data_IF_199383784070
#
_entry.id   IF_199383784070
#
_cell.length_a   1.000
_cell.length_b   1.000
_cell.length_c   1.000
_cell.angle_alpha   90.00
_cell.angle_beta   90.00
_cell.angle_gamma   90.00
#
_symmetry.space_group_name_H-M   'P 1'
#
loop_
_entity.id
_entity.type
_entity.pdbx_description
1 polymer ?
#
# COMPACT_ATOMS: atom_id res chain seq x y z
N UNK A 1 9.39 -19.80 8.44
CA UNK A 1 10.67 -20.62 7.85
C UNK A 1 10.67 -22.06 8.41
N UNK A 2 10.11 -22.51 8.72
CA UNK A 2 9.91 -24.48 8.76
C UNK A 2 10.23 -25.46 7.54
N UNK A 3 9.87 -24.73 6.72
CA UNK A 3 10.15 -24.98 4.98
C UNK A 3 11.02 -24.55 4.30
N UNK A 4 12.46 -24.12 4.98
CA UNK A 4 13.61 -23.62 4.32
C UNK A 4 14.40 -25.02 3.94
N UNK A 5 15.20 -24.74 3.21
CA UNK A 5 16.62 -25.42 3.17
C UNK A 5 17.43 -25.21 4.22
N UNK A 6 18.07 -26.53 4.69
CA UNK A 6 18.79 -26.50 5.67
C UNK A 6 20.54 -25.51 4.74
N UNK A 7 20.19 -25.53 3.22
CA UNK A 7 21.25 -24.61 2.78
C UNK A 7 21.44 -23.30 2.42
N UNK A 8 20.25 -22.78 3.11
CA UNK A 8 19.97 -21.48 3.33
C UNK A 8 20.33 -20.71 4.46
N UNK A 9 21.42 -19.93 4.96
CA UNK A 9 22.04 -19.21 5.45
C UNK A 9 22.09 -18.01 6.19
N UNK A 10 21.34 -17.40 4.95
CA UNK A 10 21.13 -15.82 4.83
C UNK A 10 19.64 -15.23 4.71
N UNK A 11 18.86 -14.43 4.80
CA UNK A 11 17.13 -14.02 4.74
C UNK A 11 17.31 -12.66 4.52
N UNK A 12 16.99 -11.66 3.77
CA UNK A 12 16.82 -10.54 3.40
C UNK A 12 14.95 -10.10 3.03
N UNK A 13 14.20 -10.12 3.96
CA UNK A 13 13.31 -9.14 3.77
C UNK A 13 12.92 -7.74 3.92
N UNK A 14 11.35 -7.85 2.93
CA UNK A 14 10.89 -6.40 2.70
C UNK A 14 9.54 -6.20 2.74
N UNK A 15 9.17 -5.71 1.83
CA UNK A 15 7.70 -5.44 1.89
C UNK A 15 6.54 -5.05 2.74
N UNK A 16 6.59 -5.50 4.31
CA UNK A 16 5.47 -5.83 5.51
C UNK A 16 5.90 -3.69 6.04
N UNK A 17 7.11 -3.15 5.26
CA UNK A 17 7.34 -2.34 6.18
C UNK A 17 7.99 -2.38 7.88
N UNK A 18 8.32 -3.38 8.16
CA UNK A 18 8.37 -4.05 9.16
C UNK A 18 10.28 -3.90 10.29
N UNK A 19 10.70 -3.42 10.47
CA UNK A 19 11.98 -3.88 10.34
C UNK A 19 11.90 -5.15 11.60
N UNK A 20 12.95 -5.98 11.49
CA UNK A 20 13.19 -7.16 11.94
C UNK A 20 14.84 -7.79 11.99
N UNK A 21 15.64 -7.98 12.91
CA UNK A 21 16.72 -8.98 13.08
C UNK A 21 16.09 -10.13 13.99
N UNK A 22 17.21 -11.26 13.22
CA UNK A 22 17.34 -12.39 13.91
C UNK A 22 18.44 -12.99 13.39
N UNK A 23 19.45 -13.52 14.82
CA UNK A 23 19.97 -14.35 14.96
C UNK A 23 20.03 -15.80 15.21
N UNK A 24 20.74 -17.31 15.21
CA UNK A 24 20.92 -18.29 16.54
C UNK A 24 21.09 -17.74 17.62
N UNK A 25 21.48 -16.90 17.62
CA UNK A 25 21.99 -16.59 19.45
C UNK A 25 20.95 -15.62 20.41
N UNK A 26 20.32 -14.81 19.59
CA UNK A 26 19.82 -13.67 19.96
C UNK A 26 18.27 -13.93 20.01
N UNK A 27 17.29 -14.63 18.95
CA UNK A 27 16.31 -15.05 18.46
C UNK A 27 15.52 -15.48 20.09
N UNK A 28 14.46 -14.35 20.31
CA UNK A 28 13.53 -14.99 21.45
C UNK A 28 12.39 -16.09 20.72
N UNK A 29 12.69 -16.34 19.06
CA UNK A 29 11.70 -17.28 18.65
C UNK A 29 12.64 -18.69 18.47
N UNK A 30 12.11 -19.67 19.05
CA UNK A 30 12.16 -20.80 18.13
C UNK A 30 12.49 -21.11 17.04
N UNK A 31 13.21 -20.89 15.92
CA UNK A 31 13.44 -21.11 14.31
C UNK A 31 13.05 -22.56 14.55
N UNK A 32 12.31 -22.66 14.21
CA UNK A 32 12.16 -24.13 13.59
C UNK A 32 12.97 -24.28 12.06
N UNK A 33 13.60 -23.77 11.41
CA UNK A 33 14.38 -23.87 10.59
C UNK A 33 15.25 -25.13 10.93
N UNK A 34 15.44 -25.86 9.26
CA UNK A 34 16.49 -27.09 8.99
C UNK A 34 17.86 -26.53 9.72
N UNK A 35 18.30 -25.33 9.20
CA UNK A 35 19.97 -24.79 9.46
C UNK A 35 19.82 -23.87 10.99
N UNK A 36 20.61 -24.51 11.61
CA UNK A 36 20.46 -23.74 12.85
C UNK A 36 21.42 -22.43 12.82
N UNK A 37 21.85 -22.05 11.97
CA UNK A 37 22.61 -20.51 11.86
C UNK A 37 21.95 -19.56 10.82
N UNK A 38 20.40 -19.65 10.56
CA UNK A 38 19.74 -19.06 9.99
C UNK A 38 19.62 -18.01 10.12
N UNK A 39 20.17 -16.83 9.96
CA UNK A 39 19.92 -15.23 10.16
C UNK A 39 19.33 -14.92 9.00
N UNK A 40 18.57 -13.83 9.72
CA UNK A 40 17.50 -13.07 8.76
C UNK A 40 17.35 -11.43 8.99
N UNK A 41 17.11 -10.32 8.18
CA UNK A 41 17.15 -8.87 8.73
C UNK A 41 16.20 -8.49 7.51
N UNK A 42 14.97 -7.60 7.91
CA UNK A 42 14.09 -6.50 7.09
C UNK A 42 14.90 -5.43 7.53
N UNK A 43 14.89 -3.91 6.55
CA UNK A 43 15.50 -3.23 6.86
C UNK A 43 14.46 -1.92 7.41
N UNK A 44 13.09 -2.44 6.98
CA UNK A 44 12.10 -1.60 7.22
C UNK A 44 11.45 -0.90 6.15
N UNK A 45 11.69 0.67 5.83
CA UNK A 45 11.01 1.24 5.18
C UNK A 45 11.93 2.53 4.70
N UNK A 46 11.68 2.86 3.77
CA UNK A 46 12.67 4.44 3.40
C UNK A 46 13.61 4.85 3.68
N UNK A 47 14.58 3.82 3.95
CA UNK A 47 15.84 3.90 3.67
C UNK A 47 15.94 4.38 5.60
N UNK A 48 15.18 3.80 6.47
CA UNK A 48 14.83 3.42 7.89
C UNK A 48 16.56 3.22 8.66
N UNK A 49 16.98 1.92 7.85
CA UNK A 49 17.88 1.35 8.39
C UNK A 49 19.00 0.78 6.90
N UNK A 50 20.16 0.59 7.61
CA UNK A 50 20.63 -0.44 6.54
C UNK A 50 20.59 -1.63 7.17
N UNK A 51 20.03 -3.09 6.53
CA UNK A 51 20.20 -4.46 7.07
C UNK A 51 21.66 -5.12 6.45
N UNK A 52 22.36 -5.69 7.62
CA UNK A 52 23.74 -6.66 7.93
C UNK A 52 23.51 -7.54 7.67
N UNK A 53 24.01 -9.01 7.28
CA UNK A 53 24.26 -10.07 7.42
C UNK A 53 25.45 -10.54 7.51
N UNK A 54 26.10 -10.62 8.51
CA UNK A 54 27.97 -11.54 8.28
C UNK A 54 27.59 -12.77 8.21
N UNK A 55 28.31 -12.95 7.24
CA UNK A 55 28.56 -14.45 6.91
C UNK A 55 30.08 -15.11 7.40
N UNK A 56 30.43 -15.84 8.57
CA UNK A 56 32.09 -16.53 8.81
C UNK A 56 31.84 -17.89 8.04
N UNK A 57 32.60 -18.15 6.59
CA UNK A 57 32.88 -18.59 6.38
C UNK A 57 34.36 -19.58 6.32
N UNK A 58 34.06 -21.11 6.71
CA UNK A 58 35.30 -22.06 6.82
C UNK A 58 35.79 -22.18 5.33
N UNK A 59 36.61 -21.94 4.64
CA UNK A 59 36.99 -22.37 3.29
C UNK A 59 37.84 -23.86 3.32
N UNK A 60 37.83 -24.41 4.29
CA UNK A 60 38.95 -25.91 4.47
C UNK A 60 37.39 -26.56 4.47
N UNK A 61 36.35 -26.20 4.86
CA UNK A 61 35.10 -27.47 5.13
C UNK A 61 33.99 -27.28 3.85
N UNK A 62 34.53 -26.09 3.63
CA UNK A 62 33.23 -25.16 2.77
C UNK A 62 32.17 -25.17 3.37
N UNK A 63 31.88 -24.14 4.32
CA UNK A 63 30.63 -24.25 5.62
C UNK A 63 30.73 -22.77 5.61
N UNK A 64 29.56 -22.64 5.99
CA UNK A 64 29.14 -21.63 6.98
C UNK A 64 29.41 -22.17 8.86
N UNK A 65 29.90 -21.18 9.35
CA UNK A 65 30.24 -21.27 10.51
C UNK A 65 29.66 -20.47 11.62
N UNK A 66 29.31 -19.14 11.16
CA UNK A 66 28.52 -18.20 11.80
C UNK A 66 27.79 -17.28 11.11
N UNK A 67 26.87 -16.55 11.35
CA UNK A 67 26.07 -15.81 10.69
C UNK A 67 25.02 -14.97 11.44
N UNK A 68 25.71 -13.37 11.39
CA UNK A 68 25.23 -12.52 12.68
C UNK A 68 24.29 -11.73 11.57
N UNK A 69 23.13 -10.69 12.51
CA UNK A 69 22.51 -9.60 11.85
C UNK A 69 22.92 -8.66 12.72
N UNK A 70 22.48 -7.39 11.58
CA UNK A 70 22.54 -5.95 12.20
C UNK A 70 21.58 -5.09 11.34
N UNK A 71 21.03 -4.41 12.69
CA UNK A 71 20.20 -3.10 12.05
C UNK A 71 20.79 -1.90 12.19
N UNK A 72 21.31 -1.35 11.06
CA UNK A 72 22.38 0.02 11.23
C UNK A 72 21.51 1.17 10.77
N UNK A 73 20.94 2.16 11.91
CA UNK A 73 20.07 3.14 11.32
C UNK A 73 20.36 4.06 10.42
N UNK A 74 19.30 4.65 9.89
CA UNK A 74 20.12 5.78 9.00
C UNK A 74 20.86 6.84 9.33
N UNK A 75 20.79 7.43 10.48
CA UNK A 75 21.28 8.52 11.03
C UNK A 75 22.54 7.98 11.25
N UNK A 76 23.39 6.52 11.49
CA UNK A 76 24.79 6.20 11.97
C UNK A 76 25.26 6.37 10.15
N UNK A 77 24.35 5.61 9.43
CA UNK A 77 24.72 5.74 7.90
C UNK A 77 25.20 7.00 7.35
N UNK A 78 24.60 8.01 7.45
CA UNK A 78 24.55 9.49 6.98
C UNK A 78 26.05 10.11 7.18
N UNK A 79 26.67 9.43 8.56
CA UNK A 79 28.15 9.23 9.22
C UNK A 79 29.07 9.66 8.58
N UNK A 80 29.19 8.51 7.36
CA UNK A 80 29.57 7.92 6.35
C UNK A 80 29.71 9.08 5.05
N UNK A 81 29.37 10.00 5.10
CA UNK A 81 28.84 11.25 3.94
C UNK A 81 28.26 10.52 2.41
N UNK A 82 28.18 10.78 1.42
CA UNK A 82 27.64 10.91 0.33
C UNK A 82 28.84 10.07 -0.98
N UNK A 83 28.43 8.75 -1.52
CA UNK A 83 29.30 8.65 -2.47
C UNK A 83 29.20 9.90 -3.55
N UNK A 84 30.33 10.45 -4.38
CA UNK A 84 29.89 11.30 -5.25
C UNK A 84 29.58 10.56 -6.77
N UNK A 85 29.93 9.45 -7.17
CA UNK A 85 29.77 9.37 -7.93
C UNK A 85 27.86 9.16 -8.48
N UNK A 86 27.57 8.25 -7.09
CA UNK A 86 25.87 7.81 -6.95
C UNK A 86 25.30 9.01 -6.89
N UNK A 87 25.89 9.91 -6.06
CA UNK A 87 25.52 11.40 -6.00
C UNK A 87 24.91 11.98 -7.10
N UNK A 88 26.06 12.14 -7.70
CA UNK A 88 26.42 13.00 -9.56
C UNK A 88 25.08 12.15 -10.42
N UNK A 89 24.80 10.89 -10.09
CA UNK A 89 23.57 9.96 -11.07
C UNK A 89 22.29 10.23 -10.66
N UNK A 90 22.19 10.77 -8.90
CA UNK A 90 21.17 11.06 -8.29
C UNK A 90 20.51 12.46 -8.90
N UNK A 91 21.80 13.51 -8.98
CA UNK A 91 21.38 15.27 -9.37
C UNK A 91 21.17 14.84 -10.98
N UNK A 92 21.84 13.87 -11.44
CA UNK A 92 21.33 14.33 -13.10
C UNK A 92 19.67 13.77 -13.64
N UNK A 93 19.60 13.03 -12.62
CA UNK A 93 18.27 12.24 -12.47
C UNK A 93 17.30 13.17 -11.97
N UNK A 94 17.44 13.56 -11.76
CA UNK A 94 16.53 14.81 -10.41
C UNK A 94 16.38 15.87 -11.41
N UNK A 95 17.53 16.44 -12.07
CA UNK A 95 17.46 17.47 -12.69
C UNK A 95 16.71 17.07 -14.32
N UNK A 96 16.49 16.03 -14.79
CA UNK A 96 16.14 15.38 -15.90
C UNK A 96 14.75 14.81 -15.96
N UNK A 97 14.33 14.76 -14.35
CA UNK A 97 12.44 14.46 -14.00
C UNK A 97 11.89 15.93 -13.55
N UNK A 98 12.64 17.00 -13.07
CA UNK A 98 12.79 18.28 -12.51
C UNK A 98 11.19 19.27 -13.77
N UNK A 99 11.71 19.05 -15.07
CA UNK A 99 11.03 19.65 -16.12
C UNK A 99 9.89 18.70 -16.47
N UNK A 100 9.69 17.48 -16.31
CA UNK A 100 8.26 17.29 -16.14
C UNK A 100 7.52 17.29 -15.30
N UNK A 101 8.54 16.79 -14.04
CA UNK A 101 7.65 17.09 -12.79
C UNK A 101 6.87 18.30 -12.54
N UNK A 102 7.43 19.73 -12.75
CA UNK A 102 6.92 20.59 -12.68
C UNK A 102 5.59 20.95 -13.69
N UNK A 103 5.13 20.23 -14.32
CA UNK A 103 3.59 20.08 -15.48
C UNK A 103 2.83 20.45 -14.50
N UNK A 104 1.89 21.31 -14.87
CA UNK A 104 1.00 21.89 -14.12
C UNK A 104 -0.49 20.67 -14.58
N UNK A 105 -1.10 19.80 -13.34
CA UNK A 105 -1.96 18.58 -14.24
C UNK A 105 -3.06 19.44 -13.50
N UNK A 106 -3.22 20.18 -12.03
CA UNK A 106 -4.49 20.79 -11.66
C UNK A 106 -4.30 22.20 -11.29
N UNK A 107 -5.24 23.14 -11.14
CA UNK A 107 -5.96 24.12 -10.57
C UNK A 107 -6.50 24.39 -9.59
N UNK A 108 -6.95 25.35 -9.06
CA UNK A 108 -7.72 26.18 -8.10
C UNK A 108 -8.21 24.89 -7.35
N UNK A 109 -7.56 24.04 -6.48
CA UNK A 109 -6.92 23.78 -5.18
C UNK A 109 -6.80 24.51 -4.34
N UNK A 110 -7.60 24.65 -3.45
CA UNK A 110 -7.27 25.69 -1.95
C UNK A 110 -7.02 24.50 -0.40
N UNK A 111 -6.96 23.36 -0.90
CA UNK A 111 -7.31 22.34 0.45
C UNK A 111 -6.37 21.17 -0.24
N UNK A 112 -5.49 20.53 1.25
CA UNK A 112 -4.83 19.48 0.56
C UNK A 112 -5.29 18.14 1.04
N UNK A 113 -5.48 17.10 0.31
CA UNK A 113 -6.06 15.99 0.59
C UNK A 113 -4.30 15.11 0.87
N UNK A 114 -5.41 14.31 2.03
CA UNK A 114 -5.05 13.57 3.19
C UNK A 114 -4.81 11.90 3.41
N UNK A 115 -3.71 11.37 3.01
CA UNK A 115 -3.59 10.13 3.97
C UNK A 115 -4.52 9.66 5.45
N UNK A 116 -5.01 9.06 5.60
CA UNK A 116 -5.27 8.59 6.71
C UNK A 116 -4.56 9.21 8.25
N UNK A 117 -4.73 10.18 8.71
CA UNK A 117 -4.55 11.26 9.84
C UNK A 117 -5.04 10.08 10.90
N UNK A 118 -3.99 10.09 11.68
CA UNK A 118 -4.25 10.17 13.64
C UNK A 118 -3.85 11.03 14.36
N UNK A 119 -4.71 11.55 14.92
CA UNK A 119 -3.92 12.35 16.12
C UNK A 119 -4.08 11.71 17.37
N UNK A 120 -3.33 11.42 17.81
CA UNK A 120 -2.78 11.04 19.15
C UNK A 120 -3.41 11.33 20.26
N UNK A 121 -3.49 11.15 22.08
CA UNK A 121 -4.36 11.76 22.64
C UNK A 121 -3.54 12.60 23.35
N UNK A 122 -2.14 12.67 23.13
CA UNK A 122 -1.00 13.68 23.37
C UNK A 122 -0.99 14.68 22.10
N UNK A 123 -1.69 14.81 21.05
CA UNK A 123 -1.80 15.97 20.08
C UNK A 123 -0.72 15.98 19.17
N UNK A 124 0.18 14.91 18.65
CA UNK A 124 0.59 14.37 17.72
C UNK A 124 -0.29 13.50 16.58
N UNK A 125 0.62 14.48 15.42
CA UNK A 125 -0.30 14.02 14.22
C UNK A 125 0.34 13.16 13.60
N UNK A 126 0.02 11.82 13.28
CA UNK A 126 0.54 11.06 12.83
C UNK A 126 0.07 10.92 10.95
N UNK A 127 0.58 11.72 10.20
CA UNK A 127 0.69 11.79 8.44
C UNK A 127 0.44 10.68 7.80
N UNK A 128 -0.31 9.82 7.31
CA UNK A 128 -0.42 8.94 6.13
C UNK A 128 0.22 7.80 6.80
N UNK A 129 0.28 7.55 8.18
CA UNK A 129 0.91 6.24 8.32
C UNK A 129 -0.33 5.18 8.89
N UNK A 130 -1.58 5.84 9.24
CA UNK A 130 -2.81 4.86 9.15
C UNK A 130 -3.42 4.72 8.60
N UNK A 131 -3.41 3.18 8.35
CA UNK A 131 -4.29 2.87 6.78
C UNK A 131 -5.54 2.23 7.38
N UNK A 132 -5.95 2.43 8.75
CA UNK A 132 -7.46 1.66 9.37
C UNK A 132 -8.21 2.77 9.75
N UNK A 133 -7.83 3.99 9.34
CA UNK A 133 -9.06 5.32 8.93
C UNK A 133 -9.43 5.85 7.60
N UNK A 134 -10.53 6.40 6.99
CA UNK A 134 -11.08 7.34 6.53
C UNK A 134 -9.73 8.19 6.08
N UNK A 135 -9.78 8.46 4.30
CA UNK A 135 -8.76 9.63 3.72
C UNK A 135 -9.68 10.52 2.55
N UNK A 136 -9.08 11.42 3.11
CA UNK A 136 -9.76 12.47 1.81
C UNK A 136 -9.28 12.04 0.45
N UNK A 137 -8.28 11.86 0.57
CA UNK A 137 -7.13 11.50 -0.51
C UNK A 137 -7.51 9.95 -0.91
N UNK A 138 -7.99 9.09 -0.31
CA UNK A 138 -8.55 8.17 -1.16
C UNK A 138 -9.64 7.97 -1.37
N UNK A 139 -11.04 8.81 -0.97
CA UNK A 139 -12.25 9.55 -2.03
C UNK A 139 -12.17 10.37 -2.95
N UNK A 140 -11.08 10.92 -3.11
CA UNK A 140 -10.72 12.09 -4.21
C UNK A 140 -10.60 10.29 -5.40
N UNK A 141 -9.47 9.86 -4.66
CA UNK A 141 -8.80 8.46 -5.85
C UNK A 141 -10.04 7.67 -6.22
N UNK A 142 -10.65 7.26 -5.78
CA UNK A 142 -11.86 5.93 -6.03
C UNK A 142 -13.02 7.24 -6.30
N UNK A 143 -13.12 8.45 -6.47
CA UNK A 143 -13.93 9.03 -7.32
C UNK A 143 -13.71 9.26 -8.72
N UNK A 144 -12.00 9.87 -8.58
CA UNK A 144 -11.46 9.38 -10.13
C UNK A 144 -11.81 8.27 -10.96
N UNK A 145 -10.99 6.93 -10.09
CA UNK A 145 -11.74 5.67 -10.66
C UNK A 145 -13.44 5.40 -11.05
N UNK A 146 -14.20 6.34 -10.23
CA UNK A 146 -15.26 6.11 -10.42
C UNK A 146 -15.69 6.77 -11.81
N UNK A 147 -15.28 8.00 -12.10
CA UNK A 147 -15.42 8.89 -13.05
C UNK A 147 -15.01 8.61 -14.43
N UNK A 148 -13.83 8.02 -14.28
CA UNK A 148 -12.56 7.97 -15.65
C UNK A 148 -12.87 6.67 -15.96
N UNK A 149 -13.09 5.34 -15.14
CA UNK A 149 -13.21 3.91 -16.27
C UNK A 149 -14.23 3.87 -16.71
N UNK A 150 -14.77 3.64 -17.26
CA UNK A 150 -15.73 3.64 -19.00
C UNK A 150 -15.97 1.61 -18.95
N UNK A 151 -17.25 1.33 -18.93
CA UNK A 151 -17.89 -0.12 -19.12
C UNK A 151 -17.85 0.54 -20.86
N UNK A 152 -18.34 -0.94 -21.44
CA UNK A 152 -18.38 -0.73 -23.27
C UNK A 152 -19.94 -0.31 -23.50
N UNK A 153 -20.64 0.70 -22.68
CA UNK A 153 -21.62 1.09 -23.17
C UNK A 153 -21.19 2.62 -23.04
N UNK A 154 -19.88 2.90 -22.50
CA UNK A 154 -19.48 4.71 -22.08
C UNK A 154 -19.99 5.10 -20.57
N UNK A 155 -20.86 4.38 -20.30
CA UNK A 155 -21.45 4.82 -18.81
C UNK A 155 -19.83 4.76 -17.56
N UNK A 156 -20.12 5.56 -16.67
CA UNK A 156 -19.03 5.48 -15.72
C UNK A 156 -18.79 3.83 -14.93
N UNK A 157 -18.15 3.28 -14.06
CA UNK A 157 -18.35 1.82 -13.20
C UNK A 157 -19.42 2.47 -12.08
N UNK A 158 -20.35 1.50 -11.47
CA UNK A 158 -21.27 1.81 -10.23
C UNK A 158 -20.24 2.29 -9.09
N UNK A 159 -19.74 1.73 -8.87
CA UNK A 159 -18.38 2.46 -7.61
C UNK A 159 -16.93 2.56 -8.15
N UNK A 160 -15.97 3.53 -7.19
CA UNK A 160 -14.57 3.62 -7.42
C UNK A 160 -14.41 2.78 -5.65
N UNK A 161 -13.39 2.35 -5.85
CA UNK A 161 -12.76 1.91 -4.72
C UNK A 161 -11.03 2.08 -4.90
N UNK A 162 -10.47 2.13 -4.08
CA UNK A 162 -9.08 2.40 -3.64
C UNK A 162 -8.34 1.98 -2.58
N UNK A 163 -7.65 1.04 -2.27
CA UNK A 163 -6.85 0.77 -1.28
C UNK A 163 -5.64 1.55 -0.64
N UNK A 164 -5.89 1.51 0.57
CA UNK A 164 -4.84 2.75 1.24
C UNK A 164 -3.79 2.72 1.13
N UNK A 165 -2.97 1.52 0.69
CA UNK A 165 -1.72 1.19 0.29
C UNK A 165 -1.16 1.80 -0.83
N UNK A 166 -2.23 1.77 -2.26
CA UNK A 166 -1.88 2.38 -3.19
C UNK A 166 -1.34 3.83 -3.30
N UNK A 167 -1.52 4.55 -1.93
CA UNK A 167 -1.18 5.85 -2.29
C UNK A 167 -0.09 5.80 -1.11
N UNK A 168 1.00 7.10 -1.66
CA UNK A 168 1.93 7.12 -1.43
C UNK A 168 2.44 8.88 -0.51
N UNK A 169 1.94 9.58 -1.12
CA UNK A 169 2.30 10.67 -0.43
C UNK A 169 0.51 11.63 -0.44
N UNK A 170 0.80 12.56 0.36
CA UNK A 170 -0.64 13.36 0.20
C UNK A 170 -0.49 14.22 -0.91
N UNK A 171 -1.35 15.08 -1.01
CA UNK A 171 -1.71 15.50 -1.88
C UNK A 171 -1.71 17.20 -1.86
N UNK A 172 -0.57 17.97 -1.81
CA UNK A 172 -0.45 19.40 -1.35
C UNK A 172 -0.55 20.42 -2.35
N UNK A 173 -2.08 20.99 -2.61
CA UNK A 173 -1.40 21.95 -3.29
C UNK A 173 -0.54 22.89 -3.35
N UNK A 174 0.16 23.91 -4.56
CA UNK A 174 1.22 24.89 -4.07
C UNK A 174 0.55 25.73 -3.80
N UNK A 175 1.16 27.00 -3.24
CA UNK A 175 0.28 28.39 -2.61
C UNK A 175 -0.55 28.98 -3.95
N UNK A 176 -0.23 28.53 -4.76
CA UNK A 176 -1.46 29.36 -5.93
C UNK A 176 -2.39 28.09 -6.21
N UNK A 177 -2.28 27.64 -5.34
CA UNK A 177 -3.46 26.05 -6.06
C UNK A 177 -3.50 25.27 -7.03
N UNK A 178 -1.63 24.97 -7.57
CA UNK A 178 -1.99 24.10 -8.69
C UNK A 178 -1.49 22.82 -7.96
N UNK A 179 -1.25 21.82 -8.56
CA UNK A 179 -1.25 20.57 -8.64
C UNK A 179 -0.23 19.91 -9.76
N UNK A 180 1.27 20.01 -9.19
CA UNK A 180 1.91 19.09 -10.47
C UNK A 180 2.29 17.86 -10.61
N UNK A 181 2.60 17.24 -11.95
CA UNK A 181 2.59 15.98 -12.24
C UNK A 181 3.90 15.24 -11.29
N UNK A 182 4.56 15.69 -10.62
CA UNK A 182 5.57 15.42 -9.56
C UNK A 182 4.83 14.96 -8.41
N UNK A 183 3.75 16.11 -7.80
CA UNK A 183 2.88 15.89 -6.84
C UNK A 183 1.71 14.28 -7.04
N UNK A 184 1.23 14.22 -8.02
CA UNK A 184 -0.03 13.40 -8.37
C UNK A 184 0.62 11.85 -8.61
N UNK A 185 1.93 12.19 -9.17
CA UNK A 185 3.10 10.58 -9.69
C UNK A 185 3.40 10.17 -7.74
N UNK A 186 3.82 11.24 -7.10
CA UNK A 186 4.16 10.86 -5.77
C UNK A 186 3.10 10.07 -4.95
N UNK A 187 1.93 10.69 -5.36
CA UNK A 187 0.49 9.91 -4.82
C UNK A 187 0.51 8.70 -5.47
N UNK A 188 0.32 8.37 -6.74
CA UNK A 188 0.36 7.40 -7.44
C UNK A 188 1.79 6.88 -8.17
N UNK A 189 3.24 6.22 -7.65
CA UNK A 189 4.13 5.87 -8.18
C UNK A 189 3.85 4.66 -8.77
N UNK A 190 3.04 3.83 -8.56
CA UNK A 190 2.97 2.26 -8.89
C UNK A 190 3.06 1.91 -10.72
N UNK A 191 1.89 3.59 -11.28
CA UNK A 191 1.73 3.19 -12.49
C UNK A 191 1.01 1.14 -12.97
N UNK A 192 -0.10 1.30 -11.83
CA UNK A 192 -0.95 0.44 -11.67
C UNK A 192 -1.85 0.27 -12.99
N UNK A 193 -2.34 -0.67 -13.99
CA UNK A 193 -3.14 -0.88 -14.69
C UNK A 193 -4.89 -0.33 -14.02
N UNK A 194 -5.65 -0.14 -14.76
CA UNK A 194 -7.18 0.49 -14.25
C UNK A 194 -7.64 -0.70 -15.02
N UNK A 195 -8.66 -1.33 -14.23
CA UNK A 195 -10.04 -1.83 -14.52
C UNK A 195 -11.34 -1.90 -13.66
N UNK A 196 -11.84 -2.94 -13.70
CA UNK A 196 -13.17 -3.18 -13.59
C UNK A 196 -13.73 -4.16 -12.89
N UNK A 197 -14.48 -4.35 -11.88
CA UNK A 197 -14.70 -6.13 -11.61
C UNK A 197 -16.43 -5.86 -11.64
N UNK A 198 -17.02 -7.17 -12.31
CA UNK A 198 -18.70 -6.69 -12.02
C UNK A 198 -19.12 -7.77 -11.17
N UNK A 199 -19.19 -7.57 -9.65
CA UNK A 199 -19.68 -8.67 -8.56
C UNK A 199 -21.49 -8.21 -7.81
N UNK A 200 -22.12 -9.29 -7.02
CA UNK A 200 -22.85 -8.70 -6.63
C UNK A 200 -22.87 -7.72 -5.65
N UNK A 201 -23.85 -6.81 -5.09
CA UNK A 201 -23.62 -6.03 -3.79
C UNK A 201 -23.57 -6.91 -2.76
N UNK A 202 -23.44 -8.00 -2.56
CA UNK A 202 -23.75 -8.98 -1.50
C UNK A 202 -21.61 -8.92 -1.67
N UNK A 203 -21.13 -9.38 -2.17
CA UNK A 203 -19.94 -8.58 -2.66
C UNK A 203 -19.11 -7.65 -2.17
N UNK A 204 -19.77 -6.53 -2.87
CA UNK A 204 -19.45 -5.47 -2.25
C UNK A 204 -19.55 -5.50 -1.20
N UNK A 205 -20.48 -5.56 0.02
CA UNK A 205 -20.67 -5.49 1.46
C UNK A 205 -19.44 -6.47 2.15
N UNK A 206 -19.19 -7.73 1.19
CA UNK A 206 -17.96 -8.47 1.69
C UNK A 206 -16.93 -8.02 2.06
N UNK A 207 -16.49 -7.16 0.57
CA UNK A 207 -15.33 -6.52 0.80
C UNK A 207 -14.61 -5.32 1.79
N UNK A 208 -16.03 -4.69 2.40
CA UNK A 208 -16.26 -3.55 3.13
C UNK A 208 -15.74 -4.44 4.49
N UNK A 209 -16.25 -5.51 4.95
CA UNK A 209 -16.17 -6.49 6.13
C UNK A 209 -14.85 -6.64 5.59
N UNK A 210 -14.20 -7.14 4.49
CA UNK A 210 -12.54 -7.29 5.07
C UNK A 210 -11.71 -6.60 4.68
N UNK A 211 -12.26 -5.39 5.21
CA UNK A 211 -11.37 -3.91 5.84
C UNK A 211 -10.64 -4.73 7.34
N UNK A 212 -11.62 -5.11 7.46
CA UNK A 212 -11.29 -6.21 8.88
C UNK A 212 -10.18 -7.30 8.93
N UNK A 213 -9.35 -7.19 9.46
CA UNK A 213 -8.36 -8.15 8.50
C UNK A 213 -8.10 -9.45 9.65
N UNK A 214 -9.11 -10.74 9.18
CA UNK A 214 -8.88 -11.82 10.42
C UNK A 214 -7.80 -12.88 10.40
N UNK A 215 -6.54 -12.30 9.32
CA UNK A 215 -5.10 -13.50 8.91
C UNK A 215 -4.20 -12.60 9.03
N UNK A 216 -4.03 -12.11 10.37
CA UNK A 216 -2.99 -11.62 10.67
C UNK A 216 -2.20 -12.02 11.25
N UNK A 217 -0.76 -11.96 10.25
CA UNK A 217 0.29 -12.33 10.27
C UNK A 217 1.87 -11.76 9.89
N UNK A 218 2.98 -11.40 10.29
CA UNK A 218 3.97 -11.06 9.58
C UNK A 218 3.36 -10.28 8.34
N UNK A 219 3.50 -10.82 7.75
CA UNK A 219 3.28 -10.25 5.99
C UNK A 219 1.77 -9.33 6.30
N UNK A 220 0.94 -10.10 7.27
CA UNK A 220 -0.21 -9.19 7.12
C UNK A 220 -0.49 -8.33 8.97
N UNK A 221 0.47 -7.57 9.27
CA UNK A 221 0.07 -6.93 10.70
C UNK A 221 -1.10 -5.72 11.19
N UNK A 222 -1.57 -5.27 10.08
CA UNK A 222 -2.42 -4.39 10.39
C UNK A 222 -3.76 -4.89 10.57
N UNK A 223 -4.49 -4.74 11.35
CA UNK A 223 -5.47 -4.99 11.51
C UNK A 223 -6.97 -4.74 11.06
N UNK A 224 -6.98 -3.14 10.71
CA UNK A 224 -8.31 -2.90 9.90
C UNK A 224 -7.01 -1.91 8.49
N UNK A 225 -7.97 -1.98 7.20
CA UNK A 225 -7.32 -1.49 6.20
C UNK A 225 -8.48 -0.85 5.36
N UNK A 226 -8.94 0.32 5.67
CA UNK A 226 -9.45 1.13 4.88
C UNK A 226 -9.56 1.59 3.64
N UNK A 227 -10.36 1.27 2.78
CA UNK A 227 -10.74 1.05 1.03
C UNK A 227 -11.04 2.95 1.16
N UNK A 228 -10.62 3.74 0.31
CA UNK A 228 -11.40 4.77 -0.10
C UNK A 228 -12.23 4.42 -1.04
N UNK A 229 -13.73 5.34 -1.20
CA UNK A 229 -14.68 4.74 -1.61
C UNK A 229 -15.19 6.23 -2.66
N UNK A 230 -15.78 5.85 -3.94
CA UNK A 230 -16.67 7.15 -4.21
C UNK A 230 -17.55 7.77 -3.65
N UNK A 231 -18.09 8.88 -4.19
CA UNK A 231 -18.42 9.83 -2.72
C UNK A 231 -20.02 9.25 -3.16
N UNK A 232 -20.08 8.53 -3.98
CA UNK A 232 -21.88 8.02 -3.86
C UNK A 232 -22.00 6.98 -3.46
N UNK A 233 -20.88 6.02 -2.64
CA UNK A 233 -21.36 5.07 -1.81
C UNK A 233 -21.25 5.54 -0.15
N UNK A 234 -22.03 5.32 0.58
CA UNK A 234 -22.16 5.80 2.07
C UNK A 234 -22.45 4.13 3.08
N UNK A 235 -21.59 3.85 4.02
CA UNK A 235 -21.95 2.98 4.90
C UNK A 235 -21.79 3.05 6.25
N UNK A 236 -22.47 2.69 7.28
CA UNK A 236 -22.32 2.73 8.50
C UNK A 236 -21.79 1.27 9.20
N UNK A 237 -21.36 1.02 10.57
CA UNK A 237 -20.64 -0.09 10.62
C UNK A 237 -20.58 -0.24 12.16
N UNK A 238 -20.48 -0.96 12.73
CA UNK A 238 -20.77 -1.48 14.10
C UNK A 238 -19.39 -2.38 14.36
N UNK A 239 -18.30 -2.17 14.71
CA UNK A 239 -16.56 -2.89 15.21
C UNK A 239 -17.20 -3.88 16.20
N UNK A 240 -17.88 -3.71 17.14
CA UNK A 240 -18.16 -4.95 18.28
C UNK A 240 -18.78 -6.16 17.70
N UNK A 241 -19.54 -5.98 16.26
CA UNK A 241 -20.18 -7.10 15.86
C UNK A 241 -19.25 -7.88 15.18
N UNK A 242 -19.68 -9.73 15.75
CA UNK A 242 -18.74 -10.61 14.49
C UNK A 242 -18.26 -10.18 13.40
N UNK A 243 -17.47 -10.64 12.79
CA UNK A 243 -16.71 -10.41 11.26
C UNK A 243 -18.19 -11.05 10.50
N UNK A 244 -18.35 -10.12 9.39
CA UNK A 244 -19.10 -10.54 8.61
C UNK A 244 -20.73 -9.65 8.66
N UNK A 245 -20.96 -9.06 9.86
CA UNK A 245 -21.89 -8.21 10.51
C UNK A 245 -21.58 -7.21 11.02
N UNK A 246 -20.15 -6.61 10.56
CA UNK A 246 -19.96 -5.10 11.15
C UNK A 246 -20.65 -3.83 10.23
N UNK A 247 -21.16 -4.47 9.02
CA UNK A 247 -21.79 -3.69 7.87
C UNK A 247 -22.85 -3.56 8.42
N UNK A 248 -23.40 -2.14 8.85
CA UNK A 248 -24.83 -2.20 9.07
C UNK A 248 -25.57 -1.42 8.36
N UNK A 249 -25.70 -0.46 7.82
CA UNK A 249 -25.92 -0.30 6.46
C UNK A 249 -24.72 0.35 5.15
N UNK A 250 -25.03 0.33 4.20
CA UNK A 250 -24.58 0.16 3.04
C UNK A 250 -25.64 1.08 2.03
N UNK A 251 -25.01 2.42 1.56
CA UNK A 251 -26.37 3.06 0.45
C UNK A 251 -25.34 2.74 -1.05
N UNK A 252 -25.53 3.07 -2.28
CA UNK A 252 -25.21 3.50 -3.33
C UNK A 252 -25.82 4.70 -3.97
N UNK A 253 -25.88 5.80 -4.97
CA UNK A 253 -26.33 6.68 -5.33
C UNK A 253 -27.37 7.01 -3.95
N UNK A 254 -27.46 6.84 -2.75
CA UNK A 254 -28.55 7.12 -1.59
C UNK A 254 -29.87 6.06 -1.56
N UNK A 255 -29.65 5.06 -2.00
CA UNK A 255 -30.52 4.15 -1.82
C UNK A 255 -29.50 3.00 -1.71
N UNK A 256 -30.07 2.03 -0.67
CA UNK A 256 -29.59 0.92 0.16
C UNK A 256 -29.25 0.13 -1.11
N UNK A 257 -28.01 -0.74 -1.32
CA UNK A 257 -27.34 -1.88 -2.16
C UNK A 257 -28.28 -3.21 -2.35
N UNK A 258 -28.72 -3.46 -3.64
CA UNK A 258 -29.39 -4.75 -3.80
C UNK A 258 -28.70 -5.84 -3.65
N UNK A 259 -27.94 -6.56 -2.63
CA UNK A 259 -27.14 -8.13 -2.25
C UNK A 259 -27.28 -8.40 -3.91
N UNK A 260 -28.23 -8.92 -4.42
CA UNK A 260 -28.52 -9.75 -5.54
C UNK A 260 -28.44 -9.34 -6.88
N UNK A 261 -28.45 -7.51 -6.86
CA UNK A 261 -28.22 -6.98 -8.43
C UNK A 261 -26.08 -6.95 -8.66
N UNK A 262 -26.27 -7.06 -9.93
CA UNK A 262 -24.39 -6.82 -9.87
C UNK A 262 -24.01 -5.22 -10.48
N UNK A 263 -23.06 -5.06 -9.73
CA UNK A 263 -22.58 -3.50 -9.67
C UNK A 263 -21.15 -3.66 -10.36
N UNK A 264 -20.54 -2.99 -11.04
CA UNK A 264 -19.67 -2.64 -11.76
C UNK A 264 -18.22 -1.73 -10.49
N UNK A 265 -17.70 -1.89 -10.02
CA UNK A 265 -16.51 -1.89 -8.99
C UNK A 265 -15.41 -1.38 -9.68
N UNK A 266 -15.21 -0.37 -10.52
CA UNK A 266 -13.68 0.44 -11.25
C UNK A 266 -12.21 0.13 -9.84
N UNK A 267 -11.29 -0.23 -10.20
CA UNK A 267 -10.22 -0.21 -9.30
C UNK A 267 -8.71 -0.19 -10.13
N UNK A 268 -8.07 -0.20 -9.34
CA UNK A 268 -6.30 -0.76 -9.90
C UNK A 268 -6.47 -2.02 -9.72
N UNK A 269 -5.52 -3.13 -10.99
CA UNK A 269 -5.91 -4.08 -11.25
C UNK A 269 -5.36 -4.99 -10.25
N UNK A 270 -4.67 -4.62 -9.45
CA UNK A 270 -3.39 -4.66 -7.84
C UNK A 270 -5.28 -5.47 -6.84
N UNK A 271 -5.90 -4.51 -6.61
CA UNK A 271 -6.96 -4.59 -5.47
C UNK A 271 -7.96 -5.89 -6.34
N UNK A 272 -8.35 -5.50 -7.33
CA UNK A 272 -9.01 -6.40 -8.39
C UNK A 272 -8.71 -7.71 -8.27
N UNK A 273 -7.47 -7.92 -7.84
CA UNK A 273 -7.24 -9.20 -7.79
C UNK A 273 -6.52 -10.25 -6.53
N UNK A 274 -7.64 -8.88 -5.70
CA UNK A 274 -7.68 -9.73 -4.47
C UNK A 274 -6.62 -9.51 -3.27
N UNK A 275 -5.49 -8.36 -3.91
CA UNK A 275 -4.40 -7.41 -3.20
C UNK A 275 -5.25 -6.90 -1.97
N UNK A 276 -4.12 -7.02 -0.95
CA UNK A 276 -4.23 -6.57 0.31
C UNK A 276 -5.21 -7.26 0.98
N UNK A 277 -5.49 -8.49 0.72
CA UNK A 277 -6.38 -9.58 1.02
C UNK A 277 -7.90 -8.53 1.29
N UNK A 278 -8.49 -8.73 -0.04
CA UNK A 278 -9.73 -8.56 -0.28
C UNK A 278 -10.55 -9.66 -1.33
N UNK A 279 -10.18 -10.64 -1.49
CA UNK A 279 -10.68 -11.73 -1.99
C UNK A 279 -12.12 -11.68 -2.29
N UNK A 280 -13.39 -11.22 -1.95
CA UNK A 280 -14.56 -10.97 -2.45
C UNK A 280 -14.36 -10.10 -3.84
N UNK A 281 -13.30 -9.13 -4.30
CA UNK A 281 -13.22 -8.42 -5.17
C UNK A 281 -12.91 -9.35 -6.68
N UNK A 282 -12.82 -10.77 -6.09
CA UNK A 282 -12.17 -11.95 -7.15
C UNK A 282 -13.18 -12.69 -7.39
N UNK A 283 -14.25 -12.34 -6.89
CA UNK A 283 -15.75 -13.33 -7.24
C UNK A 283 -16.52 -12.88 -8.68
N UNK A 284 -16.11 -11.93 -9.08
CA UNK A 284 -17.04 -11.63 -10.51
C UNK A 284 -16.19 -11.45 -11.87
N UNK A 285 -16.90 -10.90 -12.88
CA UNK A 285 -15.88 -10.92 -13.88
C UNK A 285 -15.02 -9.81 -14.11
N UNK A 286 -13.69 -9.71 -14.52
CA UNK A 286 -12.87 -8.85 -14.29
C UNK A 286 -12.48 -7.90 -15.34
N UNK A 287 -12.59 -7.09 -15.92
CA UNK A 287 -12.22 -6.59 -17.26
C UNK A 287 -10.53 -5.54 -16.93
N UNK A 288 -9.84 -5.78 -17.44
CA UNK A 288 -8.85 -4.77 -17.50
C UNK A 288 -8.67 -3.94 -18.73
N UNK A 289 -8.29 -2.58 -18.24
CA UNK A 289 -8.44 -1.09 -19.60
C UNK A 289 -7.23 -1.31 -20.13
N UNK A 290 -5.85 -1.39 -19.76
CA UNK A 290 -4.54 -0.55 -19.83
C UNK A 290 -4.57 0.76 -19.85
N UNK A 291 -5.51 0.96 -18.97
CA UNK A 291 -4.93 2.60 -18.61
C UNK A 291 -4.45 2.75 -17.51
N UNK A 292 -3.31 3.39 -17.26
CA UNK A 292 -2.82 4.11 -15.62
C UNK A 292 -3.21 4.56 -15.39
N UNK A 293 -3.17 4.10 -13.81
CA UNK A 293 -4.24 4.71 -11.82
C UNK A 293 -3.77 6.52 -12.67
N UNK A 294 -2.23 6.75 -12.64
CA UNK A 294 -2.33 8.05 -12.17
C UNK A 294 -2.47 9.20 -13.42
N UNK A 295 -2.73 8.48 -14.87
CA UNK A 295 -2.54 8.98 -15.97
C UNK A 295 -4.70 9.50 -15.90
N UNK A 296 -5.42 8.85 -15.29
CA UNK A 296 -6.90 8.90 -15.12
C UNK A 296 -7.13 9.69 -13.82
N UNK A 297 -5.95 9.32 -12.92
CA UNK A 297 -6.13 10.28 -12.01
C UNK A 297 -6.22 11.76 -12.02
N UNK A 298 -4.81 12.29 -12.62
CA UNK A 298 -4.79 13.72 -13.63
C UNK A 298 -5.87 13.78 -14.77
N UNK A 299 -6.36 13.19 -15.30
CA UNK A 299 -7.87 13.28 -16.21
C UNK A 299 -8.88 13.95 -15.21
N UNK A 300 -9.19 13.30 -14.31
CA UNK A 300 -10.09 13.81 -13.30
C UNK A 300 -10.11 15.02 -12.64
#
# INVERSE_FOLDING_TARGET
YPKMSADVDGLMGGDTHVPYEFDHVDSPVTLTSANPLLAGVASGSYTDNLGLIQISYDTATGKVVKADTKLIPAATVYECGEDPETKAVVTRAQQASAVAGAEVVARGYTESFHRGIFEAPDGSIEKGGNRGIESTLGNLAADAMRETIRTPDGNPVDIGMINAGGLRADLEPGSDGTITYKQSYDVMPFSNELGYVTIKGSDVKDALEEQWKTNLNSQNSRPLLKLGLSKNVQYTYDASKPYGERITSLLVNGAPIDMNKEYTVGSVTFLLAGGDTFPALTRGTKTVLGNLDRDKFNEY
#
